data_IF_654604222317
#
_entry.id   IF_654604222317
#
_cell.length_a   1.000
_cell.length_b   1.000
_cell.length_c   1.000
_cell.angle_alpha   90.00
_cell.angle_beta   90.00
_cell.angle_gamma   90.00
#
_symmetry.space_group_name_H-M   'P 1'
#
loop_
_entity.id
_entity.type
_entity.pdbx_description
1 polymer ?
#
# COMPACT_ATOMS: atom_id res chain seq x y z
N UNK A 1 -38.41 57.14 95.80
CA UNK A 1 -38.66 57.31 94.75
C UNK A 1 -37.89 56.40 93.65
N UNK A 2 -38.82 56.07 92.90
CA UNK A 2 -38.68 55.01 92.04
C UNK A 2 -37.46 55.32 90.81
N UNK A 3 -36.84 54.09 90.41
CA UNK A 3 -36.35 53.60 89.11
C UNK A 3 -35.91 52.10 89.01
N UNK A 4 -36.15 51.23 88.26
CA UNK A 4 -36.34 51.41 87.03
C UNK A 4 -35.37 50.00 86.30
N UNK A 5 -36.37 48.88 85.84
CA UNK A 5 -35.09 47.79 85.64
C UNK A 5 -35.40 47.71 83.91
N UNK A 6 -33.87 47.42 83.85
CA UNK A 6 -33.01 47.59 82.55
C UNK A 6 -33.11 45.43 82.35
N UNK A 7 -33.77 45.46 81.54
CA UNK A 7 -33.84 44.19 80.71
C UNK A 7 -32.55 44.08 79.74
N UNK A 8 -31.45 43.56 79.78
CA UNK A 8 -30.70 43.20 79.00
C UNK A 8 -30.52 41.96 77.91
N UNK A 9 -31.44 41.96 77.15
CA UNK A 9 -31.43 40.63 76.32
C UNK A 9 -30.26 39.76 76.64
N UNK A 10 -29.46 38.49 76.82
CA UNK A 10 -28.16 38.79 76.65
C UNK A 10 -28.08 38.30 75.69
N UNK A 11 -26.97 38.72 74.93
CA UNK A 11 -26.00 37.92 73.44
C UNK A 11 -26.42 36.70 73.34
N UNK A 12 -26.87 36.20 72.18
CA UNK A 12 -27.31 34.50 72.15
C UNK A 12 -25.51 34.13 71.85
N UNK A 13 -24.96 32.87 72.92
CA UNK A 13 -23.96 32.63 72.34
C UNK A 13 -23.79 32.15 70.87
N UNK A 14 -22.32 31.94 70.12
CA UNK A 14 -22.24 31.38 69.05
C UNK A 14 -22.13 30.15 68.61
N UNK A 15 -22.47 29.73 69.56
CA UNK A 15 -22.97 28.10 69.70
C UNK A 15 -24.21 27.72 69.36
N UNK A 16 -25.05 28.73 69.71
CA UNK A 16 -26.67 28.39 69.00
C UNK A 16 -27.19 29.38 67.92
N UNK A 17 -26.27 29.56 67.27
CA UNK A 17 -26.60 30.43 65.76
C UNK A 17 -26.69 29.16 65.21
N UNK A 18 -28.19 29.43 64.17
CA UNK A 18 -28.11 28.23 63.02
C UNK A 18 -26.78 28.44 61.92
N UNK A 19 -26.42 27.42 61.79
CA UNK A 19 -25.67 27.33 61.01
C UNK A 19 -25.95 27.63 59.88
N UNK A 20 -25.22 28.60 59.00
CA UNK A 20 -25.32 29.31 57.37
C UNK A 20 -25.54 28.06 56.89
N UNK A 21 -26.68 27.76 55.58
CA UNK A 21 -26.51 27.07 54.54
C UNK A 21 -25.67 27.33 53.73
N UNK A 22 -24.78 25.89 53.21
CA UNK A 22 -23.44 25.55 52.54
C UNK A 22 -24.08 25.79 51.30
N UNK A 23 -23.38 27.00 51.10
CA UNK A 23 -23.46 27.18 49.33
C UNK A 23 -23.23 26.76 48.25
N UNK A 24 -23.71 27.24 47.05
CA UNK A 24 -23.56 26.36 45.88
C UNK A 24 -22.49 26.41 45.10
N UNK A 25 -21.87 24.78 44.87
CA UNK A 25 -20.10 25.20 44.24
C UNK A 25 -20.28 25.09 42.49
N UNK A 26 -20.63 26.19 42.06
CA UNK A 26 -20.45 26.53 40.20
C UNK A 26 -19.51 25.01 39.55
N UNK A 27 -20.48 24.63 38.66
CA UNK A 27 -19.82 23.39 38.17
C UNK A 27 -19.03 24.40 37.11
N UNK A 28 -18.51 23.78 36.68
CA UNK A 28 -17.03 24.26 35.52
C UNK A 28 -16.84 22.89 34.43
N UNK A 29 -17.14 23.53 33.40
CA UNK A 29 -16.70 22.44 32.31
C UNK A 29 -14.99 22.24 32.36
N UNK A 30 -14.42 21.30 32.24
CA UNK A 30 -13.11 21.39 32.03
C UNK A 30 -13.08 19.95 31.19
N UNK A 31 -12.31 20.15 29.59
CA UNK A 31 -11.84 19.07 28.90
C UNK A 31 -10.82 18.11 29.66
N UNK A 32 -10.99 16.86 29.59
CA UNK A 32 -10.46 15.92 29.81
C UNK A 32 -9.86 15.03 28.77
N UNK A 33 -8.30 14.97 28.52
CA UNK A 33 -7.57 14.33 27.30
C UNK A 33 -7.17 13.29 28.23
N UNK A 34 -8.17 12.09 28.17
CA UNK A 34 -7.77 10.85 28.46
C UNK A 34 -6.34 10.25 27.66
N UNK A 35 -5.35 10.66 27.85
CA UNK A 35 -4.27 9.82 27.33
C UNK A 35 -3.51 8.41 27.62
N UNK A 36 -3.97 7.20 26.69
CA UNK A 36 -3.72 6.08 26.77
C UNK A 36 -2.10 5.95 25.62
N UNK A 37 -1.27 4.94 26.59
CA UNK A 37 -0.53 4.64 25.75
C UNK A 37 -0.76 3.12 24.94
N UNK A 38 -0.91 3.04 23.71
CA UNK A 38 -1.17 1.77 22.77
C UNK A 38 0.13 1.17 22.75
N UNK A 39 0.22 0.08 22.40
CA UNK A 39 1.65 -0.62 22.02
C UNK A 39 1.39 -0.71 20.90
N UNK A 40 2.35 -0.24 19.60
CA UNK A 40 2.30 -0.54 18.38
C UNK A 40 3.20 -1.60 18.13
N UNK A 41 2.49 -2.53 17.25
CA UNK A 41 3.02 -3.83 17.06
C UNK A 41 3.66 -3.82 15.31
N UNK A 42 4.93 -3.88 14.70
CA UNK A 42 4.77 -3.74 13.57
C UNK A 42 5.02 -5.63 13.47
N UNK A 43 4.30 -5.58 12.24
CA UNK A 43 4.64 -7.30 11.74
C UNK A 43 4.75 -6.66 10.44
N UNK A 44 5.97 -7.63 10.49
CA UNK A 44 6.61 -7.98 8.64
C UNK A 44 5.52 -8.71 7.86
N UNK A 45 5.41 -7.95 6.52
CA UNK A 45 4.61 -9.27 5.52
C UNK A 45 5.35 -10.25 5.13
N UNK A 46 4.95 -11.78 5.07
CA UNK A 46 5.51 -12.78 4.20
C UNK A 46 6.32 -12.37 3.09
N UNK A 47 7.74 -12.73 2.86
CA UNK A 47 8.36 -12.41 1.69
C UNK A 47 7.83 -12.46 0.08
N UNK A 48 7.74 -11.33 -0.79
CA UNK A 48 7.14 -11.52 -1.73
C UNK A 48 8.37 -11.96 -2.90
N UNK A 49 7.91 -13.72 -3.04
CA UNK A 49 8.95 -13.72 -4.44
C UNK A 49 8.62 -13.55 -5.63
N UNK A 50 9.63 -12.62 -6.31
CA UNK A 50 9.53 -12.24 -7.96
C UNK A 50 10.82 -13.13 -8.13
N UNK A 51 10.09 -13.78 -9.51
CA UNK A 51 11.13 -14.38 -9.97
C UNK A 51 11.54 -14.06 -12.18
N UNK A 52 12.63 -14.56 -12.69
CA UNK A 52 12.61 -14.13 -14.21
C UNK A 52 13.12 -15.40 -14.63
N UNK A 53 12.77 -16.19 -15.70
CA UNK A 53 13.68 -17.08 -16.79
C UNK A 53 14.72 -16.86 -17.48
N UNK A 54 14.75 -15.33 -17.12
CA UNK A 54 16.42 -14.76 -18.00
C UNK A 54 17.52 -15.88 -17.07
N UNK A 55 17.98 -15.76 -18.30
CA UNK A 55 19.62 -16.75 -17.91
C UNK A 55 20.77 -15.65 -18.56
N UNK A 56 21.68 -16.11 -17.81
CA UNK A 56 23.32 -14.74 -18.43
C UNK A 56 23.99 -14.42 -16.78
N UNK A 57 24.29 -13.09 -17.56
CA UNK A 57 25.34 -12.12 -16.30
C UNK A 57 24.14 -11.04 -16.23
N UNK A 58 23.97 -11.07 -14.97
CA UNK A 58 22.89 -9.91 -14.40
C UNK A 58 24.12 -8.36 -14.42
N UNK A 59 24.04 -7.57 -15.34
CA UNK A 59 24.84 -6.62 -15.98
C UNK A 59 24.08 -4.89 -15.49
N UNK A 60 22.89 -5.03 -15.01
CA UNK A 60 22.14 -3.91 -14.08
C UNK A 60 21.04 -5.11 -13.35
N UNK A 61 21.26 -4.29 -12.16
CA UNK A 61 19.82 -4.54 -11.18
C UNK A 61 19.78 -3.62 -10.14
N UNK A 62 18.50 -2.80 -10.19
CA UNK A 62 18.14 -1.88 -9.19
C UNK A 62 17.32 -2.15 -8.19
N UNK A 63 18.21 -3.25 -7.28
CA UNK A 63 17.07 -3.58 -5.84
C UNK A 63 17.71 -2.77 -4.60
N UNK A 64 17.35 -1.77 -4.09
CA UNK A 64 17.40 -1.71 -2.87
C UNK A 64 16.42 -0.86 -1.81
N UNK A 65 16.29 -1.11 -0.85
CA UNK A 65 15.79 -0.87 0.44
C UNK A 65 14.71 0.83 -0.05
N UNK A 66 13.38 0.26 0.09
CA UNK A 66 12.66 1.30 -0.38
C UNK A 66 12.39 1.62 -1.87
N UNK A 67 12.93 0.61 -2.57
CA UNK A 67 12.21 0.54 -4.21
C UNK A 67 11.36 0.10 -4.35
N UNK A 68 10.34 0.39 -5.12
CA UNK A 68 9.52 0.01 -6.15
C UNK A 68 9.88 -0.56 -7.30
N UNK A 69 9.17 -2.07 -7.51
CA UNK A 69 9.15 -2.73 -8.64
C UNK A 69 7.53 -2.57 -8.98
N UNK A 70 7.44 -2.02 -11.01
CA UNK A 70 6.39 -1.34 -11.00
C UNK A 70 6.34 -2.33 -12.10
N UNK A 71 5.19 -2.63 -12.54
CA UNK A 71 4.65 -3.64 -14.07
C UNK A 71 4.89 -2.62 -15.36
N UNK A 72 5.72 -3.15 -16.31
CA UNK A 72 6.02 -2.39 -17.07
C UNK A 72 7.54 -1.62 -16.77
N UNK A 73 7.85 -1.33 -16.07
CA UNK A 73 9.11 -0.80 -15.98
C UNK A 73 10.37 -1.89 -16.00
N UNK A 74 11.99 -1.41 -16.12
CA UNK A 74 12.50 -2.59 -15.73
C UNK A 74 13.51 -2.39 -14.65
N UNK A 75 13.81 -2.88 -13.87
CA UNK A 75 15.06 -3.02 -12.93
C UNK A 75 15.96 -4.29 -12.84
N UNK A 76 16.14 -4.58 -13.34
CA UNK A 76 17.29 -6.04 -13.98
C UNK A 76 17.37 -5.74 -15.46
N UNK A 77 18.77 -6.15 -16.04
CA UNK A 77 19.27 -6.84 -16.73
C UNK A 77 20.03 -7.62 -17.07
N UNK A 78 19.58 -8.40 -17.80
CA UNK A 78 20.50 -9.13 -18.50
C UNK A 78 21.63 -9.56 -19.42
N UNK A 79 22.72 -9.74 -19.68
CA UNK A 79 23.80 -9.52 -20.80
C UNK A 79 23.35 -8.02 -21.57
N UNK A 80 23.12 -7.56 -20.89
CA UNK A 80 23.07 -5.79 -21.17
C UNK A 80 21.95 -5.53 -21.72
N UNK A 81 20.42 -6.44 -21.74
CA UNK A 81 19.35 -5.94 -22.21
C UNK A 81 18.70 -6.08 -20.61
N UNK A 82 17.33 -5.02 -20.97
CA UNK A 82 16.65 -4.64 -19.91
C UNK A 82 15.52 -6.22 -19.59
N UNK A 83 15.38 -6.44 -18.99
CA UNK A 83 13.92 -7.29 -18.18
C UNK A 83 13.10 -6.49 -17.64
N UNK A 84 11.72 -6.98 -18.62
CA UNK A 84 10.65 -5.99 -18.29
C UNK A 84 9.88 -6.86 -16.67
N UNK A 85 9.63 -5.68 -16.03
CA UNK A 85 8.98 -5.74 -14.72
C UNK A 85 7.12 -6.34 -15.63
N UNK A 86 6.58 -7.97 -15.09
CA UNK A 86 5.34 -7.70 -15.63
C UNK A 86 4.23 -9.02 -14.81
N UNK A 87 3.43 -7.78 -14.22
CA UNK A 87 2.55 -8.22 -13.17
C UNK A 87 1.55 -8.93 -14.05
N UNK A 88 0.82 -10.05 -13.77
CA UNK A 88 0.38 -10.98 -14.28
C UNK A 88 -0.19 -12.03 -13.33
N UNK A 89 -1.73 -11.92 -13.58
CA UNK A 89 -1.86 -13.34 -12.33
C UNK A 89 -1.45 -14.40 -11.72
N UNK A 90 -0.97 -14.95 -13.22
CA UNK A 90 -0.34 -16.12 -13.11
C UNK A 90 1.48 -15.88 -13.77
N UNK A 91 2.49 -16.36 -13.71
CA UNK A 91 3.80 -16.46 -14.49
C UNK A 91 3.73 -16.50 -15.87
N UNK A 92 4.01 -15.92 -16.96
CA UNK A 92 4.29 -16.97 -17.93
C UNK A 92 5.07 -17.96 -17.87
N UNK A 93 4.86 -19.45 -17.89
CA UNK A 93 5.30 -20.28 -18.14
C UNK A 93 5.84 -21.19 -19.28
N UNK A 94 5.52 -20.56 -20.29
CA UNK A 94 6.08 -20.62 -21.72
C UNK A 94 6.41 -19.53 -23.09
N UNK A 95 6.73 -19.44 -23.86
CA UNK A 95 6.92 -19.00 -24.79
C UNK A 95 5.77 -19.01 -25.40
N UNK A 96 4.96 -17.62 -25.76
CA UNK A 96 3.68 -17.63 -26.61
C UNK A 96 3.80 -17.52 -27.63
N UNK A 97 3.43 -17.80 -28.87
CA UNK A 97 3.16 -17.56 -30.12
C UNK A 97 1.33 -17.30 -31.13
N UNK A 98 1.59 -16.87 -31.78
CA UNK A 98 0.86 -16.64 -32.56
C UNK A 98 -0.31 -17.74 -32.65
N UNK A 99 -1.86 -17.70 -32.01
CA UNK A 99 -2.86 -18.81 -32.10
C UNK A 99 -2.67 -19.73 -30.63
N UNK A 100 -1.53 -19.34 -29.51
CA UNK A 100 -1.29 -19.69 -28.64
C UNK A 100 -2.58 -19.72 -27.56
N UNK A 101 -3.33 -20.64 -26.67
CA UNK A 101 -4.69 -20.50 -25.99
C UNK A 101 -3.91 -20.37 -24.88
N UNK A 102 -4.61 -19.53 -23.54
CA UNK A 102 -4.56 -20.13 -22.30
C UNK A 102 -4.41 -18.98 -21.35
N UNK A 103 -4.64 -19.49 -19.65
CA UNK A 103 -4.24 -18.56 -18.86
C UNK A 103 -3.40 -17.67 -18.84
N UNK A 104 -2.23 -17.72 -18.85
CA UNK A 104 -0.55 -17.04 -19.39
C UNK A 104 -1.32 -15.97 -20.42
N UNK A 105 -1.73 -16.63 -21.64
CA UNK A 105 -2.04 -15.76 -22.72
C UNK A 105 -3.11 -14.24 -21.85
N UNK A 106 -3.97 -14.71 -21.17
CA UNK A 106 -5.12 -13.88 -20.76
C UNK A 106 -5.05 -13.04 -20.04
N UNK A 107 -4.21 -13.55 -19.05
CA UNK A 107 -3.11 -12.83 -17.73
C UNK A 107 -2.15 -11.98 -18.47
N UNK A 108 -1.36 -11.67 -19.77
CA UNK A 108 -0.39 -11.03 -20.33
C UNK A 108 -1.57 -9.85 -21.47
N UNK A 109 -2.57 -10.21 -21.74
CA UNK A 109 -3.40 -9.63 -22.48
C UNK A 109 -3.88 -8.18 -21.50
N UNK A 110 -4.24 -9.20 -20.16
CA UNK A 110 -5.49 -8.29 -19.43
C UNK A 110 -4.13 -7.18 -19.07
N UNK A 111 -3.13 -7.38 -18.67
CA UNK A 111 -2.00 -6.54 -17.71
C UNK A 111 -1.37 -5.66 -18.93
N UNK A 112 -1.22 -6.31 -20.40
CA UNK A 112 -1.09 -5.31 -21.67
C UNK A 112 -1.85 -4.19 -21.45
N UNK A 113 -3.48 -4.04 -21.36
CA UNK A 113 -4.55 -3.89 -21.44
C UNK A 113 -4.56 -2.34 -20.23
N UNK A 114 -4.09 -2.96 -19.01
CA UNK A 114 -4.00 -2.35 -17.82
C UNK A 114 -2.30 -1.58 -17.66
N UNK A 115 -1.83 -1.56 -18.85
CA UNK A 115 -0.42 -1.03 -19.09
C UNK A 115 -0.97 0.39 -20.26
N UNK A 116 -2.14 0.49 -20.54
CA UNK A 116 -3.07 1.20 -21.62
C UNK A 116 -2.62 0.69 -23.27
N UNK A 117 -1.73 -0.65 -23.62
CA UNK A 117 -1.89 -1.06 -24.88
C UNK A 117 -3.69 -1.32 -25.19
N UNK A 118 -3.74 -1.47 -26.80
CA UNK A 118 -5.05 -1.74 -27.37
C UNK A 118 -5.18 -3.06 -27.20
N UNK A 119 -5.41 -3.87 -26.64
CA UNK A 119 -5.30 -5.29 -26.70
C UNK A 119 -6.65 -6.11 -25.80
N UNK A 120 -7.07 -7.24 -26.20
CA UNK A 120 -8.84 -7.72 -25.68
C UNK A 120 -7.80 -8.72 -25.00
N UNK A 121 -8.45 -9.38 -23.86
CA UNK A 121 -8.18 -10.07 -23.28
C UNK A 121 -9.11 -11.31 -23.53
N UNK A 122 -9.03 -11.74 -24.63
CA UNK A 122 -9.52 -13.41 -25.04
C UNK A 122 -9.20 -14.71 -24.96
N UNK A 123 -7.85 -14.21 -24.16
CA UNK A 123 -7.09 -15.65 -24.42
C UNK A 123 -6.53 -16.57 -25.23
N UNK A 124 -6.50 -16.15 -26.23
CA UNK A 124 -6.05 -16.14 -27.57
C UNK A 124 -4.85 -14.78 -28.00
N UNK A 125 -4.09 -15.37 -28.03
CA UNK A 125 -2.54 -14.79 -28.67
C UNK A 125 -2.57 -14.11 -30.03
N UNK A 126 -2.93 -12.98 -30.60
CA UNK A 126 -3.36 -12.35 -31.96
C UNK A 126 -2.04 -11.41 -31.84
N UNK A 127 -1.88 -11.21 -33.33
CA UNK A 127 -1.18 -10.01 -33.83
C UNK A 127 -1.05 -8.67 -32.92
N UNK A 128 -2.26 -8.15 -31.87
CA UNK A 128 -2.28 -7.04 -31.32
C UNK A 128 -1.46 -7.08 -30.19
N UNK A 129 -1.73 -8.24 -29.52
CA UNK A 129 -0.98 -8.80 -28.31
C UNK A 129 0.43 -8.32 -28.78
N UNK A 130 0.53 -9.40 -30.03
CA UNK A 130 2.14 -9.46 -30.11
C UNK A 130 2.75 -7.83 -30.32
N UNK A 131 2.04 -7.16 -30.87
CA UNK A 131 2.52 -5.92 -31.47
C UNK A 131 2.83 -4.74 -29.68
N UNK A 132 2.29 -5.39 -29.08
CA UNK A 132 2.01 -4.48 -27.93
C UNK A 132 3.05 -4.95 -26.72
N UNK A 133 3.53 -6.41 -26.79
CA UNK A 133 4.82 -6.47 -26.04
C UNK A 133 5.90 -6.26 -26.80
N UNK A 134 5.71 -6.09 -28.16
CA UNK A 134 7.28 -5.62 -28.83
C UNK A 134 7.12 -4.25 -28.45
N UNK A 135 5.91 -3.20 -28.28
CA UNK A 135 5.99 -2.07 -28.12
C UNK A 135 6.65 -1.59 -26.51
N UNK A 136 6.05 -2.58 -25.46
CA UNK A 136 6.71 -2.86 -23.88
C UNK A 136 7.93 -3.20 -24.12
N UNK A 137 8.45 -3.91 -24.76
CA UNK A 137 10.18 -4.19 -24.22
C UNK A 137 10.57 -3.15 -25.47
N UNK A 138 10.29 -2.25 -26.66
CA UNK A 138 11.17 -1.24 -26.88
C UNK A 138 10.96 -0.52 -25.31
N UNK A 139 10.26 0.18 -25.16
CA UNK A 139 9.92 1.50 -23.58
C UNK A 139 11.09 1.26 -22.67
N UNK A 140 11.08 -0.18 -22.84
CA UNK A 140 12.07 -0.75 -21.45
C UNK A 140 13.96 -1.04 -21.83
N UNK A 141 13.94 -0.73 -22.72
CA UNK A 141 15.15 -1.20 -23.31
C UNK A 141 15.52 -2.51 -23.09
N UNK A 142 14.46 -3.40 -23.14
CA UNK A 142 14.58 -5.02 -23.77
C UNK A 142 14.89 -4.82 -25.44
N UNK A 143 15.46 -6.43 -25.35
CA UNK A 143 14.93 -6.91 -26.74
C UNK A 143 13.99 -7.38 -27.69
N UNK A 144 13.74 -6.87 -28.79
CA UNK A 144 12.61 -6.84 -29.17
C UNK A 144 12.91 -8.12 -30.27
N UNK A 145 14.03 -8.44 -30.51
CA UNK A 145 15.01 -9.57 -31.36
C UNK A 145 13.35 -10.17 -32.59
N UNK A 146 12.47 -10.65 -32.15
CA UNK A 146 11.34 -11.01 -33.25
C UNK A 146 9.65 -10.45 -32.35
N UNK A 147 9.02 -10.20 -33.43
CA UNK A 147 7.52 -9.61 -32.82
C UNK A 147 7.01 -10.82 -32.94
N UNK A 148 7.32 -12.03 -32.73
CA UNK A 148 6.63 -13.30 -33.24
C UNK A 148 5.92 -14.14 -32.03
N UNK A 149 7.05 -14.26 -31.32
CA UNK A 149 7.05 -14.89 -30.04
C UNK A 149 7.40 -13.62 -29.14
N UNK A 150 6.26 -14.29 -27.67
CA UNK A 150 6.43 -13.61 -26.55
C UNK A 150 7.34 -14.58 -25.70
N UNK A 151 8.74 -13.89 -25.52
CA UNK A 151 9.69 -15.06 -24.81
C UNK A 151 9.76 -14.56 -23.65
N UNK A 152 9.29 -15.69 -22.42
CA UNK A 152 8.92 -15.28 -20.93
C UNK A 152 10.25 -15.20 -20.54
N UNK A 153 11.26 -15.18 -21.31
CA UNK A 153 12.73 -14.93 -20.49
C UNK A 153 12.87 -13.35 -20.44
N UNK A 154 11.88 -12.81 -20.87
CA UNK A 154 12.06 -11.29 -21.08
C UNK A 154 11.64 -10.70 -20.04
N UNK A 155 10.80 -11.41 -19.16
CA UNK A 155 10.16 -10.55 -18.32
C UNK A 155 10.42 -11.63 -16.42
N UNK A 156 10.27 -10.69 -15.85
CA UNK A 156 10.61 -10.56 -14.42
C UNK A 156 9.25 -10.39 -13.88
N UNK A 157 8.71 -11.08 -13.33
CA UNK A 157 6.95 -12.04 -13.17
C UNK A 157 6.63 -10.83 -11.90
N UNK A 158 5.89 -10.25 -11.54
CA UNK A 158 5.78 -9.54 -10.35
C UNK A 158 3.96 -10.28 -9.66
N UNK A 159 4.15 -10.97 -8.75
CA UNK A 159 2.66 -11.42 -8.24
C UNK A 159 1.17 -9.83 -8.16
N UNK A 160 1.74 -8.53 -8.39
CA UNK A 160 0.86 -8.00 -8.14
C UNK A 160 1.62 -6.31 -9.31
N UNK A 161 0.65 -5.65 -9.62
CA UNK A 161 1.31 -4.22 -10.17
C UNK A 161 2.48 -3.25 -9.96
N UNK A 162 2.55 -3.71 -8.44
CA UNK A 162 3.60 -2.72 -7.87
C UNK A 162 4.48 -3.82 -6.80
N UNK A 163 5.43 -3.61 -6.62
CA UNK A 163 6.12 -4.57 -5.52
C UNK A 163 6.99 -3.66 -4.30
N UNK A 164 7.16 -3.65 -3.58
CA UNK A 164 8.01 -2.47 -2.60
C UNK A 164 9.18 -3.85 -2.07
N UNK A 165 10.17 -3.05 -2.33
CA UNK A 165 11.75 -3.87 -1.83
C UNK A 165 11.51 -3.33 -0.48
N UNK A 166 12.00 -3.99 0.97
CA UNK A 166 12.34 -3.46 1.89
C UNK A 166 13.49 -3.55 2.47
#
# INVERSE_FOLDING_TARGET
MAAGALFLTPAVPEILQTAADVGDVPVSQRSFEDKHTVEVVFSLAADTLITTQATGRITAFDCRSGSVFESGASNLSVDGSGVVNLATSVPLWRDLASGDTGEDVRALQTELTRLGFPVRADGTLGRATLRADADLLRRTGAAADTVDVVAATRFLWLPAARVAVE
#
